data_IF_880445239437
#
_entry.id   IF_880445239437
#
_cell.length_a   1.000
_cell.length_b   1.000
_cell.length_c   1.000
_cell.angle_alpha   90.00
_cell.angle_beta   90.00
_cell.angle_gamma   90.00
#
_symmetry.space_group_name_H-M   'P 1'
#
loop_
_entity.id
_entity.type
_entity.pdbx_description
1 polymer ?
#
# COMPACT_ATOMS: atom_id res chain seq x y z
N UNK A 1 -22.16 -29.39 61.25
CA UNK A 1 -23.33 -28.62 60.95
C UNK A 1 -22.72 -28.04 59.06
N UNK A 2 -24.33 -28.36 58.70
CA UNK A 2 -24.58 -28.02 57.03
C UNK A 2 -23.52 -27.39 55.88
N UNK A 3 -23.08 -27.47 55.23
CA UNK A 3 -23.53 -27.74 53.71
C UNK A 3 -22.33 -27.22 52.91
N UNK A 4 -22.45 -28.01 51.52
CA UNK A 4 -23.03 -27.83 50.19
C UNK A 4 -22.50 -28.21 49.14
N UNK A 5 -23.15 -29.40 48.23
CA UNK A 5 -23.49 -29.18 46.99
C UNK A 5 -21.48 -29.49 46.21
N UNK A 6 -21.20 -30.87 45.75
CA UNK A 6 -22.14 -31.10 44.81
C UNK A 6 -22.00 -30.67 43.34
N UNK A 7 -20.31 -30.96 42.14
CA UNK A 7 -20.79 -31.32 41.16
C UNK A 7 -20.67 -29.73 40.03
N UNK A 8 -19.73 -29.40 39.47
CA UNK A 8 -19.85 -29.59 38.10
C UNK A 8 -18.40 -29.13 37.50
N UNK A 9 -18.00 -29.85 36.31
CA UNK A 9 -16.74 -30.08 35.36
C UNK A 9 -17.42 -30.61 33.99
N UNK A 10 -16.46 -29.81 32.91
CA UNK A 10 -16.20 -28.73 32.36
C UNK A 10 -16.94 -28.36 31.13
N UNK A 11 -17.58 -27.69 30.60
CA UNK A 11 -18.24 -27.10 29.95
C UNK A 11 -17.41 -26.25 28.89
N UNK A 12 -16.31 -26.93 27.90
CA UNK A 12 -15.71 -25.83 26.96
C UNK A 12 -16.92 -24.92 25.75
N UNK A 13 -17.44 -24.04 26.17
CA UNK A 13 -17.76 -23.34 24.79
C UNK A 13 -16.24 -22.92 24.08
N UNK A 14 -15.92 -23.75 23.09
CA UNK A 14 -15.03 -23.12 21.83
C UNK A 14 -15.68 -21.49 21.00
N UNK A 15 -15.01 -20.60 21.18
CA UNK A 15 -15.45 -19.24 20.44
C UNK A 15 -14.63 -19.78 18.78
N UNK A 16 -15.46 -19.99 18.22
CA UNK A 16 -15.39 -19.74 16.39
C UNK A 16 -14.39 -18.39 16.51
N UNK A 17 -12.64 -18.85 16.20
CA UNK A 17 -12.14 -18.06 15.40
C UNK A 17 -12.06 -17.64 14.23
N UNK A 18 -13.03 -16.32 13.77
CA UNK A 18 -13.32 -16.09 12.47
C UNK A 18 -11.99 -15.28 12.35
N UNK A 19 -11.24 -16.62 11.10
CA UNK A 19 -10.08 -15.98 10.50
C UNK A 19 -10.46 -14.85 9.65
N UNK A 20 -10.79 -14.08 9.89
CA UNK A 20 -10.83 -12.67 8.93
C UNK A 20 -9.49 -12.99 8.31
N UNK A 21 -9.47 -13.55 7.16
CA UNK A 21 -8.18 -13.19 6.42
C UNK A 21 -8.45 -11.33 5.80
N UNK A 22 -7.79 -10.77 6.65
CA UNK A 22 -6.97 -9.39 6.27
C UNK A 22 -6.63 -9.74 4.73
N UNK A 23 -7.87 -8.93 3.69
CA UNK A 23 -7.51 -8.59 2.41
C UNK A 23 -6.42 -7.45 2.36
N UNK A 24 -5.01 -7.99 2.37
CA UNK A 24 -4.09 -7.02 1.83
C UNK A 24 -4.44 -6.47 1.06
N UNK A 25 -5.33 -5.20 0.84
CA UNK A 25 -6.17 -4.57 0.01
C UNK A 25 -4.60 -3.58 0.03
N UNK A 26 -3.77 -2.95 -0.92
CA UNK A 26 -3.38 -2.05 -0.87
C UNK A 26 -3.44 -0.98 -0.21
N UNK A 27 -2.64 -0.45 1.20
CA UNK A 27 -2.67 0.95 1.67
C UNK A 27 -2.80 1.74 0.94
N UNK A 28 -4.20 2.44 0.98
CA UNK A 28 -4.57 3.73 0.35
C UNK A 28 -3.90 4.58 0.93
N UNK A 29 -2.81 5.10 -0.39
CA UNK A 29 -1.51 6.12 0.56
C UNK A 29 0.02 6.07 -0.32
N UNK A 30 -0.07 4.77 -0.90
CA UNK A 30 0.88 4.23 -1.36
C UNK A 30 0.57 4.02 -2.73
N UNK A 31 0.73 4.78 -3.52
CA UNK A 31 0.19 4.31 -5.12
C UNK A 31 1.69 4.06 -5.58
N UNK A 32 1.89 2.79 -5.48
CA UNK A 32 3.32 2.32 -6.35
C UNK A 32 2.54 1.22 -7.24
N UNK A 33 2.98 1.57 -8.75
CA UNK A 33 2.14 1.30 -9.80
C UNK A 33 3.10 -0.48 -9.25
N UNK A 34 2.66 -1.41 -8.64
CA UNK A 34 3.05 -2.65 -8.49
C UNK A 34 2.34 -3.27 -9.74
N UNK A 35 2.72 -4.23 -10.81
CA UNK A 35 2.22 -5.16 -11.48
C UNK A 35 1.78 -6.32 -10.76
N UNK A 36 0.38 -6.24 -11.01
CA UNK A 36 -0.58 -7.21 -10.20
C UNK A 36 -0.86 -8.42 -11.00
N UNK A 37 -0.06 -9.51 -10.45
CA UNK A 37 -0.44 -11.05 -11.65
C UNK A 37 -1.81 -11.10 -11.11
N UNK A 38 -2.57 -12.09 -12.56
CA UNK A 38 -3.56 -12.49 -12.53
C UNK A 38 -3.84 -13.47 -12.13
N UNK A 39 -4.75 -13.78 -11.61
CA UNK A 39 -4.96 -15.28 -10.79
C UNK A 39 -4.79 -16.51 -12.18
N UNK A 40 -5.68 -16.31 -13.37
CA UNK A 40 -5.99 -17.37 -14.22
C UNK A 40 -4.37 -17.60 -15.13
N UNK A 41 -3.85 -16.40 -14.85
CA UNK A 41 -2.22 -16.36 -15.31
C UNK A 41 -1.73 -17.00 -14.56
N UNK A 42 -1.54 -16.45 -13.12
CA UNK A 42 -0.52 -17.77 -12.53
C UNK A 42 -1.27 -18.96 -12.66
N UNK A 43 -2.47 -19.81 -12.68
CA UNK A 43 -3.28 -20.72 -12.16
C UNK A 43 -2.43 -21.65 -13.54
N UNK A 44 -2.53 -21.07 -14.49
CA UNK A 44 -1.74 -21.83 -15.66
C UNK A 44 -0.40 -21.85 -15.82
N UNK A 45 0.36 -20.47 -15.57
CA UNK A 45 1.52 -20.77 -15.86
C UNK A 45 2.27 -21.29 -14.74
N UNK A 46 2.27 -21.05 -13.66
CA UNK A 46 3.08 -20.54 -12.36
C UNK A 46 2.24 -22.01 -11.21
N UNK A 47 1.49 -22.77 -11.14
CA UNK A 47 0.56 -23.91 -10.29
C UNK A 47 0.52 -24.30 -11.43
N UNK A 48 0.66 -24.85 -12.64
CA UNK A 48 0.55 -25.53 -14.07
C UNK A 48 -1.19 -26.62 -13.30
N UNK A 49 -1.86 -25.52 -12.99
CA UNK A 49 -3.41 -26.17 -12.84
C UNK A 49 -4.24 -26.56 -14.27
N UNK A 50 -5.28 -27.40 -14.74
CA UNK A 50 -6.01 -27.66 -15.69
C UNK A 50 -6.59 -25.91 -15.82
N UNK A 51 -7.08 -25.74 -17.10
CA UNK A 51 -8.13 -24.89 -17.16
C UNK A 51 -9.77 -24.93 -16.82
N UNK A 52 -10.04 -26.02 -16.27
CA UNK A 52 -10.96 -26.39 -15.95
C UNK A 52 -11.26 -25.93 -14.25
N UNK A 53 -10.17 -26.19 -13.70
CA UNK A 53 -9.85 -26.06 -12.00
C UNK A 53 -9.70 -24.44 -12.10
N UNK A 54 -8.86 -23.49 -12.64
CA UNK A 54 -8.86 -22.43 -12.87
C UNK A 54 -9.74 -21.51 -12.78
N UNK A 55 -10.68 -22.27 -13.88
CA UNK A 55 -12.54 -21.47 -13.90
C UNK A 55 -13.01 -21.42 -12.84
N UNK A 56 -13.26 -22.71 -11.82
CA UNK A 56 -13.86 -23.21 -10.66
C UNK A 56 -13.39 -22.22 -9.68
N UNK A 57 -12.07 -21.20 -9.55
CA UNK A 57 -11.49 -20.61 -8.82
C UNK A 57 -11.64 -20.94 -6.88
N UNK A 58 -11.51 -21.98 -7.04
CA UNK A 58 -11.92 -23.09 -5.77
C UNK A 58 -10.87 -22.28 -4.25
N UNK A 59 -12.02 -22.36 -3.78
CA UNK A 59 -11.08 -21.15 -2.22
C UNK A 59 -10.18 -21.62 -1.53
N UNK A 60 -9.22 -23.08 -2.04
CA UNK A 60 -7.84 -23.63 -1.59
C UNK A 60 -6.74 -22.60 -2.85
N UNK A 61 -7.18 -22.29 -3.87
CA UNK A 61 -6.06 -22.12 -4.94
C UNK A 61 -5.91 -20.76 -4.76
N UNK A 62 -6.94 -19.48 -4.62
CA UNK A 62 -7.39 -18.66 -4.18
C UNK A 62 -6.15 -18.17 -2.97
N UNK A 63 -6.20 -18.81 -1.98
CA UNK A 63 -5.37 -19.06 -1.05
C UNK A 63 -3.99 -18.70 -1.18
N UNK A 64 -4.07 -19.96 -1.97
CA UNK A 64 -2.26 -20.00 -2.58
C UNK A 64 -2.11 -19.07 -3.61
N UNK A 65 -3.18 -18.78 -4.11
CA UNK A 65 -2.29 -17.22 -5.07
C UNK A 65 -2.02 -15.77 -4.34
N UNK A 66 -3.27 -15.91 -3.52
CA UNK A 66 -2.39 -15.00 -2.39
C UNK A 66 -1.35 -14.82 -1.92
N UNK A 67 -1.16 -15.92 -1.42
CA UNK A 67 0.38 -16.01 -0.94
C UNK A 67 1.48 -15.97 -1.29
N UNK A 68 1.22 -16.23 -3.14
CA UNK A 68 2.42 -16.19 -3.85
C UNK A 68 2.20 -14.67 -3.82
N UNK A 69 1.15 -14.14 -4.68
CA UNK A 69 1.05 -12.55 -4.08
C UNK A 69 1.67 -11.74 -3.68
N UNK A 70 1.27 -12.04 -2.55
CA UNK A 70 1.77 -11.42 -0.96
C UNK A 70 3.58 -11.36 -0.97
N UNK A 71 4.29 -12.31 -1.42
CA UNK A 71 5.71 -12.68 -1.49
C UNK A 71 6.51 -12.18 -2.46
N UNK A 72 5.64 -11.62 -4.22
CA UNK A 72 6.28 -11.07 -4.92
C UNK A 72 5.96 -9.57 -4.42
N UNK A 73 4.66 -8.87 -4.00
CA UNK A 73 4.77 -7.57 -3.38
C UNK A 73 5.71 -7.10 -2.08
N UNK A 74 6.43 -8.15 -1.53
CA UNK A 74 7.33 -7.75 -0.61
C UNK A 74 8.85 -7.64 -0.84
N UNK A 75 8.82 -7.91 -2.17
CA UNK A 75 10.34 -7.57 -3.70
C UNK A 75 9.91 -6.33 -3.93
N UNK A 76 8.77 -6.21 -4.97
CA UNK A 76 8.31 -5.10 -5.33
C UNK A 76 8.25 -3.66 -5.19
N UNK A 77 7.48 -3.80 -3.65
CA UNK A 77 7.33 -2.59 -3.32
C UNK A 77 8.53 -1.85 -3.24
N UNK A 78 9.56 -1.93 -2.12
CA UNK A 78 11.04 -1.53 -1.87
C UNK A 78 11.83 -1.02 -3.00
N UNK A 79 11.36 -1.99 -3.68
CA UNK A 79 12.83 -1.30 -5.49
C UNK A 79 11.69 -0.59 -5.91
N UNK A 80 10.60 -0.30 -6.23
CA UNK A 80 10.16 0.89 -7.25
C UNK A 80 9.79 2.17 -5.88
N UNK A 81 9.90 2.11 -4.40
CA UNK A 81 10.47 3.17 -3.38
C UNK A 81 11.75 3.91 -3.72
N UNK A 82 12.81 2.83 -3.67
CA UNK A 82 14.13 3.53 -4.15
C UNK A 82 14.10 3.76 -5.55
N UNK A 83 13.29 3.51 -6.67
CA UNK A 83 13.16 3.79 -7.68
C UNK A 83 12.47 4.95 -7.90
N UNK A 84 11.62 5.50 -7.42
CA UNK A 84 11.16 6.44 -7.29
C UNK A 84 11.92 7.92 -6.62
N UNK A 85 12.51 7.41 -5.38
CA UNK A 85 13.52 8.21 -4.69
C UNK A 85 14.69 8.40 -5.50
N UNK A 86 15.30 7.79 -6.15
CA UNK A 86 16.78 8.24 -7.34
C UNK A 86 15.94 9.22 -8.05
N UNK A 87 14.77 9.51 -8.81
CA UNK A 87 14.44 9.75 -9.95
C UNK A 87 14.06 11.09 -9.30
N UNK A 88 13.53 11.24 -8.04
CA UNK A 88 13.28 12.36 -6.98
C UNK A 88 14.76 13.07 -7.24
N UNK A 89 15.75 12.86 -6.54
CA UNK A 89 17.10 13.37 -6.48
C UNK A 89 17.34 13.75 -7.59
N UNK A 90 17.33 13.00 -8.72
CA UNK A 90 17.75 13.46 -10.11
C UNK A 90 17.45 14.56 -10.58
N UNK A 91 15.78 14.18 -10.59
CA UNK A 91 15.49 15.48 -10.89
C UNK A 91 15.45 17.20 -9.79
N UNK A 92 15.65 16.73 -8.58
CA UNK A 92 15.19 18.00 -7.69
C UNK A 92 17.10 18.27 -7.20
N UNK A 93 18.05 17.76 -7.51
CA UNK A 93 19.25 17.92 -7.18
C UNK A 93 20.18 18.01 -7.67
N UNK A 94 20.39 17.56 -8.77
CA UNK A 94 21.05 16.81 -9.79
C UNK A 94 20.91 17.80 -10.99
N UNK A 95 19.79 18.24 -11.25
CA UNK A 95 19.05 19.26 -12.52
C UNK A 95 18.63 20.73 -12.17
N UNK A 96 18.43 21.00 -10.64
CA UNK A 96 18.38 22.19 -10.64
C UNK A 96 19.42 22.74 -9.47
N UNK A 97 20.64 23.11 -10.19
CA UNK A 97 21.73 23.14 -9.85
C UNK A 97 20.95 24.87 -9.89
N UNK A 98 21.12 25.88 -9.07
CA UNK A 98 21.02 27.12 -8.78
C UNK A 98 21.33 27.83 -9.94
N UNK A 99 22.67 27.71 -10.46
CA UNK A 99 23.49 28.37 -11.49
C UNK A 99 23.02 28.22 -12.58
N UNK A 100 22.67 26.87 -13.20
CA UNK A 100 21.80 26.57 -14.67
C UNK A 100 20.56 27.00 -14.47
N UNK A 101 19.76 26.63 -13.54
CA UNK A 101 17.96 27.17 -13.32
C UNK A 101 17.69 28.50 -12.44
N UNK A 102 17.96 29.64 -13.12
CA UNK A 102 18.01 30.72 -11.74
C UNK A 102 16.59 30.58 -11.45
N UNK A 103 16.01 30.90 -10.55
CA UNK A 103 14.61 31.19 -9.86
C UNK A 103 14.08 32.31 -10.17
N UNK A 104 14.15 32.88 -11.89
CA UNK A 104 13.18 33.80 -12.38
C UNK A 104 11.73 33.81 -11.81
N UNK A 105 11.34 33.26 -11.42
CA UNK A 105 9.53 32.78 -11.22
C UNK A 105 9.31 32.33 -10.00
N UNK A 106 9.95 32.90 -9.00
CA UNK A 106 9.36 32.30 -7.78
C UNK A 106 8.36 33.87 -7.55
N UNK A 107 6.78 33.56 -7.28
CA UNK A 107 6.00 34.44 -7.10
C UNK A 107 6.32 35.19 -5.19
N UNK A 108 7.28 33.76 -4.55
CA UNK A 108 7.20 34.15 -2.92
C UNK A 108 8.69 35.35 -3.03
N UNK A 109 9.17 35.42 -3.79
CA UNK A 109 9.90 36.55 -3.64
C UNK A 109 9.40 38.06 -4.01
N UNK A 110 8.51 38.22 -4.99
CA UNK A 110 8.27 39.47 -5.19
C UNK A 110 7.04 39.82 -4.25
N UNK A 111 6.71 39.60 -3.22
CA UNK A 111 5.90 39.73 -2.33
C UNK A 111 6.73 40.90 -1.27
N UNK A 112 8.07 40.86 -1.46
CA UNK A 112 8.59 41.57 -0.51
C UNK A 112 9.61 42.64 -0.99
N UNK A 113 8.79 43.84 -1.16
CA UNK A 113 9.24 45.25 -1.22
C UNK A 113 9.40 45.56 -0.23
N UNK A 114 10.32 46.19 0.43
CA UNK A 114 10.27 46.58 2.19
C UNK A 114 9.78 48.53 1.55
N UNK A 115 9.84 48.69 0.13
CA UNK A 115 9.40 50.25 0.40
C UNK A 115 7.88 50.17 -0.67
N UNK A 116 7.09 49.39 -0.24
CA UNK A 116 5.86 49.52 -0.97
C UNK A 116 4.93 49.88 0.30
N UNK A 117 4.10 51.17 0.55
CA UNK A 117 3.13 51.20 1.06
C UNK A 117 2.19 50.99 0.81
N UNK A 118 0.84 50.71 2.34
CA UNK A 118 0.05 49.76 2.20
C UNK A 118 -0.80 50.70 1.17
N UNK A 119 -1.55 49.82 0.31
CA UNK A 119 -2.67 50.36 -0.57
C UNK A 119 -3.91 50.50 0.31
N UNK A 120 -4.14 51.51 0.37
CA UNK A 120 -5.69 51.47 1.15
C UNK A 120 -6.65 50.99 -0.19
N UNK A 121 -7.45 50.18 0.03
CA UNK A 121 -8.94 49.92 -0.97
C UNK A 121 -10.17 50.82 -0.14
N UNK A 122 -10.57 51.86 -1.21
CA UNK A 122 -11.93 52.18 -1.01
C UNK A 122 -12.91 51.52 -2.17
N UNK A 123 -14.14 51.55 -1.55
CA UNK A 123 -15.00 52.41 -1.01
C UNK A 123 -15.85 51.60 -0.11
#
# INVERSE_FOLDING_TARGET
MKSMARFILPGALGVLLVSAGAEAQPSPGSNYNVQTMNFDLWCQEEAGLPPDRCDKRLPKDEEVFEAYRAKVEAYEIPYLQRRNEEARINRVLLHNDPIDNPLKNDPARQRQDPNQPPLHSPP
#
